data_IF_404419732150
#
_entry.id   IF_404419732150
#
_cell.length_a   1.000
_cell.length_b   1.000
_cell.length_c   1.000
_cell.angle_alpha   90.00
_cell.angle_beta   90.00
_cell.angle_gamma   90.00
#
_symmetry.space_group_name_H-M   'P 1'
#
loop_
_entity.id
_entity.type
_entity.pdbx_description
1 polymer ?
#
# COMPACT_ATOMS: atom_id res chain seq x y z
N UNK A 1 4.58 19.49 23.81
CA UNK A 1 5.13 18.19 24.40
C UNK A 1 6.74 17.52 24.33
N UNK A 2 6.91 16.96 25.54
CA UNK A 2 8.62 16.12 26.10
C UNK A 2 9.05 15.63 24.83
N UNK A 3 8.34 15.19 23.66
CA UNK A 3 9.26 14.96 22.31
C UNK A 3 9.46 16.42 21.35
N UNK A 4 9.28 17.63 21.91
CA UNK A 4 9.77 18.15 20.77
C UNK A 4 11.53 18.88 21.44
N UNK A 5 11.31 18.78 22.90
CA UNK A 5 12.21 18.70 23.72
C UNK A 5 14.05 17.72 22.95
N UNK A 6 13.44 16.19 23.22
CA UNK A 6 14.41 16.06 22.52
C UNK A 6 15.07 15.87 20.92
N UNK A 7 13.84 16.60 20.26
CA UNK A 7 14.18 16.82 19.13
C UNK A 7 15.07 18.17 18.81
N UNK A 8 15.46 18.59 19.62
CA UNK A 8 16.24 20.24 19.83
C UNK A 8 17.63 19.61 20.35
N UNK A 9 17.57 19.25 21.78
CA UNK A 9 18.99 18.71 22.46
C UNK A 9 19.52 17.82 21.99
N UNK A 10 19.00 16.66 21.28
CA UNK A 10 19.80 15.52 20.72
C UNK A 10 20.35 16.19 19.83
N UNK A 11 20.22 16.77 18.37
CA UNK A 11 21.04 17.22 17.69
C UNK A 11 22.57 18.11 18.31
N UNK A 12 22.45 19.00 19.07
CA UNK A 12 23.22 19.88 19.88
C UNK A 12 24.79 19.31 20.10
N UNK A 13 24.26 17.85 21.10
CA UNK A 13 25.13 17.38 21.66
C UNK A 13 26.77 16.71 20.38
N UNK A 14 27.56 16.76 21.10
CA UNK A 14 28.53 16.25 20.04
C UNK A 14 29.11 14.63 20.58
N UNK A 15 29.70 14.23 19.46
CA UNK A 15 29.60 12.81 19.52
C UNK A 15 30.66 12.46 20.17
N UNK A 16 32.09 13.11 20.92
CA UNK A 16 32.30 12.86 22.19
C UNK A 16 31.76 12.66 23.58
N UNK A 17 30.39 13.50 23.57
CA UNK A 17 29.49 13.10 24.62
C UNK A 17 28.74 12.58 24.44
N UNK A 18 28.56 11.85 23.43
CA UNK A 18 27.41 11.06 22.91
C UNK A 18 27.96 9.31 23.62
N UNK A 19 29.49 9.37 22.84
CA UNK A 19 30.47 8.14 23.50
C UNK A 19 30.60 8.00 24.92
N UNK A 20 30.99 9.18 25.41
CA UNK A 20 31.38 9.27 26.58
C UNK A 20 30.03 8.43 27.74
N UNK A 21 28.66 9.41 27.42
CA UNK A 21 27.09 8.74 28.16
C UNK A 21 27.30 7.13 27.86
N UNK A 22 27.02 6.86 26.46
CA UNK A 22 27.28 5.59 26.10
C UNK A 22 28.18 4.69 26.88
N UNK A 23 29.70 5.08 27.30
CA UNK A 23 30.20 4.44 28.17
C UNK A 23 29.89 4.72 29.86
N UNK A 24 29.35 5.48 30.36
CA UNK A 24 28.92 5.43 31.61
C UNK A 24 27.93 4.83 31.88
N UNK A 25 26.73 4.41 31.03
CA UNK A 25 25.62 4.12 30.95
C UNK A 25 25.27 3.29 29.75
N UNK A 26 25.73 1.81 29.57
CA UNK A 26 25.53 1.07 28.82
C UNK A 26 24.20 0.52 27.99
N UNK A 27 23.51 0.72 28.99
CA UNK A 27 21.56 0.74 28.77
C UNK A 27 21.27 1.73 27.98
N UNK A 28 22.03 2.61 27.81
CA UNK A 28 21.20 3.88 26.69
C UNK A 28 21.69 3.80 25.18
N UNK A 29 22.39 2.61 24.74
CA UNK A 29 22.70 1.98 23.74
C UNK A 29 21.69 1.69 23.17
N UNK A 30 20.44 0.82 23.90
CA UNK A 30 19.08 0.55 23.38
C UNK A 30 18.99 2.18 22.10
N UNK A 31 18.76 2.68 22.65
CA UNK A 31 18.39 4.15 22.26
C UNK A 31 19.50 4.87 21.14
N UNK A 32 20.63 3.77 20.83
CA UNK A 32 21.65 4.49 19.83
C UNK A 32 21.04 5.14 18.29
N UNK A 33 20.06 4.10 17.53
CA UNK A 33 19.56 4.41 16.84
C UNK A 33 18.36 5.06 16.44
N UNK A 34 17.62 5.60 17.56
CA UNK A 34 16.87 6.68 17.28
C UNK A 34 17.40 8.20 17.75
N UNK A 35 18.17 8.00 18.49
CA UNK A 35 19.19 8.89 18.91
C UNK A 35 19.94 9.37 16.92
N UNK A 36 20.54 8.87 16.70
CA UNK A 36 21.30 8.54 15.65
C UNK A 36 20.29 9.56 13.88
N UNK A 37 19.30 9.07 14.35
CA UNK A 37 17.96 9.15 13.16
C UNK A 37 17.74 10.61 13.53
N UNK A 38 17.46 11.19 14.81
CA UNK A 38 17.16 12.57 15.22
C UNK A 38 18.60 13.38 14.38
N UNK A 39 19.57 13.05 15.08
CA UNK A 39 21.26 14.28 14.59
C UNK A 39 21.07 13.84 12.79
N UNK A 40 20.85 12.90 12.42
CA UNK A 40 21.46 12.85 10.85
C UNK A 40 20.64 13.85 10.50
N UNK A 41 19.27 14.42 11.16
CA UNK A 41 18.42 15.91 10.60
C UNK A 41 18.62 16.89 11.19
N UNK A 42 19.97 16.96 11.54
CA UNK A 42 20.77 18.21 11.95
C UNK A 42 20.77 19.91 11.01
N UNK A 43 21.02 19.35 9.52
CA UNK A 43 21.15 20.21 8.78
C UNK A 43 19.72 20.55 8.52
N UNK A 44 19.01 20.22 8.70
CA UNK A 44 17.15 20.31 8.43
C UNK A 44 17.08 20.79 9.45
N UNK A 45 16.90 21.12 10.77
CA UNK A 45 16.62 21.63 11.83
C UNK A 45 16.48 23.08 11.79
N UNK A 46 16.05 23.77 11.96
CA UNK A 46 15.77 25.40 11.53
C UNK A 46 15.57 26.00 13.61
N UNK A 47 15.96 26.88 13.29
CA UNK A 47 15.66 28.04 15.09
C UNK A 47 14.44 27.33 15.45
N UNK A 48 14.24 27.68 16.73
CA UNK A 48 13.34 27.70 17.71
C UNK A 48 11.77 27.98 16.97
N UNK A 49 12.11 29.16 16.69
CA UNK A 49 11.19 30.56 16.24
C UNK A 49 10.89 29.76 14.37
N UNK A 50 11.22 29.37 14.00
CA UNK A 50 10.98 28.71 12.03
C UNK A 50 10.29 27.55 12.61
N UNK A 51 10.76 26.63 14.08
CA UNK A 51 10.49 25.36 14.17
C UNK A 51 8.53 26.07 14.26
N UNK A 52 8.37 26.90 15.21
CA UNK A 52 7.21 27.09 15.69
C UNK A 52 6.25 27.60 14.83
N UNK A 53 7.09 28.29 13.69
CA UNK A 53 5.93 29.13 12.52
C UNK A 53 6.10 27.69 11.59
N UNK A 54 7.09 26.73 10.89
CA UNK A 54 6.39 25.37 10.37
C UNK A 54 5.34 24.91 11.69
N UNK A 55 5.60 24.74 12.36
CA UNK A 55 4.12 23.82 12.94
C UNK A 55 2.83 24.42 13.15
N UNK A 56 3.25 25.70 13.00
CA UNK A 56 1.88 26.33 12.87
C UNK A 56 1.42 26.35 11.33
N UNK A 57 2.36 26.67 10.15
CA UNK A 57 1.83 26.55 8.57
C UNK A 57 1.43 25.15 8.58
N UNK A 58 1.39 24.05 9.40
CA UNK A 58 1.30 22.54 9.43
C UNK A 58 -0.40 22.14 8.66
N UNK A 59 -1.21 22.83 9.53
CA UNK A 59 -2.77 22.85 9.95
C UNK A 59 -2.76 23.42 8.12
N UNK A 60 -2.78 24.85 7.80
CA UNK A 60 -2.70 25.44 6.94
C UNK A 60 -2.55 24.65 5.65
N UNK A 61 -0.83 23.50 5.60
CA UNK A 61 -0.56 23.17 4.77
C UNK A 61 -0.99 21.78 4.39
N UNK A 62 -2.08 21.26 5.12
CA UNK A 62 -2.86 20.13 5.33
C UNK A 62 -4.47 20.04 4.01
N UNK A 63 -4.64 21.38 4.23
CA UNK A 63 -5.77 22.19 3.42
C UNK A 63 -5.78 20.83 1.72
N UNK A 64 -4.93 20.99 0.66
CA UNK A 64 -5.14 20.81 -0.48
C UNK A 64 -5.70 18.80 -0.03
N UNK A 65 -5.18 18.35 0.87
CA UNK A 65 -5.35 17.01 0.89
C UNK A 65 -7.20 16.59 1.38
N UNK A 66 -7.05 17.33 2.56
CA UNK A 66 -8.31 17.54 3.10
C UNK A 66 -9.57 18.17 2.36
N UNK A 67 -9.19 19.48 1.05
CA UNK A 67 -10.30 19.63 0.19
C UNK A 67 -10.51 18.35 -0.79
N UNK A 68 -9.31 17.61 -0.88
CA UNK A 68 -9.44 16.68 -2.20
C UNK A 68 -10.39 15.37 -1.80
N UNK A 69 -10.04 15.16 -0.15
CA UNK A 69 -10.85 13.74 0.49
C UNK A 69 -12.43 14.47 0.60
N UNK A 70 -12.32 15.50 0.84
CA UNK A 70 -13.96 16.12 1.21
C UNK A 70 -14.59 16.24 -0.36
N UNK A 71 -14.07 16.30 -1.58
CA UNK A 71 -14.49 17.02 -2.74
C UNK A 71 -15.01 15.10 -3.40
N UNK A 72 -14.27 14.27 -3.39
CA UNK A 72 -13.68 13.01 -3.57
C UNK A 72 -14.97 11.72 -2.61
N UNK A 73 -14.55 12.09 -1.73
CA UNK A 73 -15.77 11.21 -0.52
C UNK A 73 -16.85 11.26 -0.79
N UNK A 74 -17.54 12.77 -1.11
CA UNK A 74 -18.58 13.20 -0.24
C UNK A 74 -19.15 14.61 -0.90
N UNK A 75 -18.68 14.76 -2.13
CA UNK A 75 -19.34 15.56 -3.35
C UNK A 75 -19.64 15.24 -4.72
N UNK A 76 -18.12 13.92 -5.05
CA UNK A 76 -18.01 13.24 -6.13
C UNK A 76 -19.54 12.38 -6.06
N UNK A 77 -19.63 12.45 -7.41
CA UNK A 77 -20.96 11.52 -8.13
C UNK A 77 -21.32 11.46 -9.19
N UNK A 78 -21.23 9.78 -9.76
CA UNK A 78 -21.40 9.55 -10.88
C UNK A 78 -22.74 9.03 -11.57
N UNK A 79 -22.40 8.90 -12.93
CA UNK A 79 -24.40 9.10 -13.01
C UNK A 79 -23.78 7.51 -13.58
N UNK A 80 -25.10 6.88 -13.04
CA UNK A 80 -24.97 5.26 -13.94
C UNK A 80 -24.86 5.35 -15.18
N UNK A 81 -24.02 4.01 -15.67
CA UNK A 81 -24.27 3.27 -16.98
C UNK A 81 -25.13 2.19 -16.97
N UNK A 82 -25.35 2.28 -18.55
CA UNK A 82 -25.85 0.79 -19.06
C UNK A 82 -25.03 -0.26 -19.41
N UNK A 83 -25.36 -1.35 -19.85
CA UNK A 83 -24.70 -2.73 -20.17
C UNK A 83 -25.36 -2.41 -21.72
N UNK A 84 -24.44 -3.81 -22.04
CA UNK A 84 -25.32 -3.94 -23.49
C UNK A 84 -26.41 -4.15 -23.91
N UNK A 85 -27.06 -4.70 -22.94
CA UNK A 85 -28.77 -4.92 -23.19
C UNK A 85 -29.82 -3.56 -22.47
N UNK A 86 -29.02 -2.45 -22.10
CA UNK A 86 -29.57 -1.28 -21.71
C UNK A 86 -30.05 -1.20 -20.56
N UNK A 87 -29.92 -2.33 -19.47
CA UNK A 87 -29.82 -2.33 -18.41
C UNK A 87 -28.90 -1.30 -17.40
N UNK A 88 -29.68 -0.70 -16.39
CA UNK A 88 -29.04 0.57 -15.61
C UNK A 88 -27.69 -0.32 -14.15
N UNK A 89 -26.50 0.19 -14.57
CA UNK A 89 -25.70 0.05 -13.02
C UNK A 89 -24.87 1.04 -12.87
N UNK A 90 -24.94 1.35 -11.13
CA UNK A 90 -24.18 2.07 -10.36
C UNK A 90 -22.71 2.17 -10.42
N UNK A 91 -22.75 3.38 -11.11
CA UNK A 91 -21.14 3.84 -11.04
C UNK A 91 -20.71 4.45 -9.66
N UNK A 92 -19.63 3.67 -8.85
CA UNK A 92 -19.25 4.68 -7.98
C UNK A 92 -17.31 4.18 -8.33
N UNK A 93 -16.90 4.94 -6.89
CA UNK A 93 -15.82 4.14 -6.82
C UNK A 93 -15.28 2.89 -6.70
N UNK A 94 -15.89 2.40 -5.81
CA UNK A 94 -15.92 0.73 -5.28
C UNK A 94 -16.98 -0.03 -6.34
N UNK A 95 -17.37 0.22 -7.49
CA UNK A 95 -18.04 -0.35 -8.69
C UNK A 95 -17.27 -0.38 -9.77
N UNK A 96 -16.15 0.71 -9.97
CA UNK A 96 -15.72 1.07 -11.09
C UNK A 96 -14.48 -0.05 -11.55
N UNK A 97 -13.57 -0.81 -10.68
CA UNK A 97 -13.22 -1.83 -11.28
C UNK A 97 -14.47 -3.41 -11.27
N UNK A 98 -14.95 -3.79 -10.22
CA UNK A 98 -15.83 -4.56 -10.75
C UNK A 98 -16.54 -4.30 -12.94
N UNK A 99 -16.87 -3.54 -12.40
CA UNK A 99 -17.65 -3.48 -13.97
C UNK A 99 -16.75 -3.50 -14.98
N UNK A 100 -15.36 -2.62 -14.75
CA UNK A 100 -14.22 -3.01 -15.50
C UNK A 100 -13.97 -4.68 -16.06
N UNK A 101 -14.14 -5.73 -15.10
CA UNK A 101 -14.35 -6.74 -15.02
C UNK A 101 -15.44 -7.44 -16.18
N UNK A 102 -16.08 -6.71 -16.09
CA UNK A 102 -17.27 -7.31 -16.78
C UNK A 102 -17.15 -8.16 -18.30
N UNK A 103 -17.88 -9.34 -18.54
CA UNK A 103 -17.75 -10.08 -20.17
C UNK A 103 -18.30 -9.09 -20.80
N UNK A 104 -19.35 -7.88 -20.34
CA UNK A 104 -19.65 -7.03 -21.65
C UNK A 104 -18.72 -5.87 -21.88
N UNK A 105 -18.50 -6.06 -23.16
CA UNK A 105 -17.82 -5.06 -23.22
C UNK A 105 -18.05 -3.37 -23.60
N UNK A 106 -19.58 -3.32 -23.77
CA UNK A 106 -20.06 -2.24 -23.96
C UNK A 106 -20.59 -1.38 -22.53
N UNK A 107 -20.91 -2.48 -21.59
CA UNK A 107 -20.71 -1.89 -20.07
C UNK A 107 -19.16 -1.46 -19.26
N UNK A 108 -18.39 -1.60 -19.95
CA UNK A 108 -16.69 -1.64 -19.45
C UNK A 108 -16.79 -0.15 -19.93
N UNK A 109 -17.00 -0.01 -21.25
CA UNK A 109 -16.48 1.01 -21.91
C UNK A 109 -17.63 2.13 -21.42
N UNK A 110 -18.66 2.11 -21.12
CA UNK A 110 -19.59 2.93 -20.67
C UNK A 110 -18.76 3.67 -19.49
N UNK A 111 -18.78 2.35 -18.09
CA UNK A 111 -18.34 2.96 -16.85
C UNK A 111 -16.96 3.62 -16.97
N UNK A 112 -15.59 3.28 -18.13
CA UNK A 112 -14.57 3.80 -18.14
C UNK A 112 -15.22 5.45 -18.69
N UNK A 113 -15.50 5.92 -19.36
CA UNK A 113 -15.77 6.82 -20.43
C UNK A 113 -16.38 7.85 -19.33
N UNK A 114 -17.85 7.14 -18.26
CA UNK A 114 -18.24 7.98 -17.74
C UNK A 114 -17.86 8.68 -16.63
N UNK A 115 -16.84 7.66 -16.03
CA UNK A 115 -16.29 7.86 -14.79
C UNK A 115 -14.90 9.14 -14.98
N UNK A 116 -14.40 8.60 -16.26
CA UNK A 116 -13.08 9.97 -16.31
C UNK A 116 -13.66 11.05 -17.00
N UNK A 117 -15.21 11.50 -17.58
CA UNK A 117 -15.71 12.55 -18.07
C UNK A 117 -16.44 13.03 -17.40
N UNK A 118 -16.70 12.67 -16.12
CA UNK A 118 -17.21 13.33 -15.06
C UNK A 118 -15.50 13.77 -13.96
N UNK A 119 -14.19 13.15 -13.97
CA UNK A 119 -13.76 13.79 -13.30
C UNK A 119 -13.09 14.95 -13.95
N UNK A 120 -13.41 14.86 -15.29
CA UNK A 120 -12.87 15.74 -16.56
C UNK A 120 -13.08 16.64 -16.42
N UNK A 121 -14.44 17.27 -16.17
CA UNK A 121 -15.63 18.24 -15.50
C UNK A 121 -15.04 18.80 -14.40
N UNK A 122 -14.37 18.65 -13.37
CA UNK A 122 -13.53 18.76 -12.66
C UNK A 122 -11.86 19.23 -12.41
N UNK A 123 -11.51 18.65 -13.91
CA UNK A 123 -9.79 19.46 -14.38
C UNK A 123 -9.55 20.70 -13.24
N UNK A 124 -10.16 21.69 -13.88
CA UNK A 124 -9.37 22.73 -13.35
C UNK A 124 -8.89 22.51 -11.55
N UNK A 125 -10.38 22.51 -10.84
CA UNK A 125 -10.12 22.37 -9.71
C UNK A 125 -9.34 21.23 -8.88
N UNK A 126 -8.67 19.85 -9.76
CA UNK A 126 -8.40 18.70 -9.41
C UNK A 126 -6.43 19.29 -9.12
N UNK A 127 -6.77 19.64 -10.90
CA UNK A 127 -4.99 20.44 -10.91
C UNK A 127 -4.58 21.37 -10.16
N UNK A 128 -5.52 22.91 -9.80
CA UNK A 128 -5.47 23.91 -8.65
C UNK A 128 -4.66 22.93 -7.71
N UNK A 129 -6.07 21.99 -6.94
CA UNK A 129 -5.15 21.34 -5.91
C UNK A 129 -4.29 20.58 -5.79
N UNK A 130 -4.05 19.61 -6.53
CA UNK A 130 -2.61 19.42 -7.23
C UNK A 130 -1.47 20.19 -7.24
N UNK A 131 -1.76 21.37 -7.62
CA UNK A 131 -0.46 22.34 -7.49
C UNK A 131 -0.36 22.66 -6.42
N UNK A 132 -1.59 22.95 -5.39
CA UNK A 132 -1.50 23.62 -3.94
C UNK A 132 -0.37 22.26 -3.26
N UNK A 133 -0.77 21.33 -3.32
CA UNK A 133 0.31 20.01 -2.72
C UNK A 133 1.42 20.23 -3.08
N UNK A 134 1.70 20.52 -4.39
CA UNK A 134 3.17 20.20 -4.86
C UNK A 134 3.71 21.47 -4.50
N UNK A 135 3.27 23.20 -4.14
CA UNK A 135 3.48 24.10 -3.42
C UNK A 135 4.12 24.08 -2.20
N UNK A 136 2.97 23.25 -1.21
CA UNK A 136 2.98 22.39 -0.28
C UNK A 136 4.56 21.99 0.26
N UNK A 137 4.37 20.73 -0.13
CA UNK A 137 5.62 19.94 -0.31
C UNK A 137 7.11 21.50 -0.88
N UNK A 138 7.00 21.62 -1.85
CA UNK A 138 8.32 22.30 -2.27
C UNK A 138 8.73 23.14 -1.41
N UNK A 139 7.45 23.85 -0.17
CA UNK A 139 7.57 24.65 0.93
C UNK A 139 8.77 24.30 1.76
N UNK A 140 8.03 23.37 2.18
CA UNK A 140 8.96 22.65 3.28
C UNK A 140 10.33 21.92 3.39
N UNK A 141 10.33 21.54 1.84
CA UNK A 141 11.78 21.08 1.15
C UNK A 141 12.80 22.42 1.39
N UNK A 142 12.13 23.25 0.83
CA UNK A 142 13.15 25.00 0.77
C UNK A 142 13.23 25.61 2.18
N UNK A 143 12.34 25.15 2.93
CA UNK A 143 12.67 26.14 4.19
C UNK A 143 13.74 24.59 5.15
N UNK A 144 13.44 23.92 5.05
CA UNK A 144 14.51 22.47 5.65
C UNK A 144 15.55 22.47 4.84
N UNK A 145 15.66 23.07 4.07
CA UNK A 145 17.46 23.20 3.11
C UNK A 145 17.38 21.90 2.72
N UNK A 146 16.50 21.04 2.27
CA UNK A 146 17.02 20.02 1.32
C UNK A 146 16.81 20.75 -0.18
N UNK A 147 17.68 19.77 -1.29
CA UNK A 147 18.21 19.89 -2.43
C UNK A 147 16.86 19.54 -3.25
N UNK A 148 15.87 18.99 -2.90
CA UNK A 148 14.57 18.81 -3.77
C UNK A 148 14.08 18.24 -2.87
N UNK A 149 12.28 18.22 -3.67
CA UNK A 149 11.12 17.49 -2.78
C UNK A 149 11.43 16.39 -2.71
N UNK A 150 12.06 15.29 -3.67
CA UNK A 150 12.98 13.88 -3.41
C UNK A 150 13.55 13.59 -2.41
N UNK A 151 14.69 14.32 -2.57
CA UNK A 151 16.06 14.38 -1.62
C UNK A 151 14.93 14.51 0.14
N UNK A 152 13.63 15.39 -0.01
CA UNK A 152 12.99 15.71 1.20
C UNK A 152 12.27 14.72 1.67
N UNK A 153 11.31 13.71 0.84
CA UNK A 153 10.55 12.73 0.87
C UNK A 153 11.40 11.34 1.05
N UNK A 154 12.38 11.07 0.54
CA UNK A 154 13.55 10.25 0.67
C UNK A 154 14.06 9.97 1.88
N UNK A 155 14.52 11.25 2.81
CA UNK A 155 15.45 11.37 3.58
C UNK A 155 14.47 10.42 5.00
N UNK A 156 13.25 10.47 5.10
CA UNK A 156 12.53 9.96 5.82
C UNK A 156 12.74 8.53 6.27
N UNK A 157 13.02 8.11 4.96
CA UNK A 157 13.47 6.51 5.24
C UNK A 157 15.01 5.84 4.82
N UNK A 158 15.67 7.06 4.62
CA UNK A 158 17.25 7.08 4.27
C UNK A 158 17.26 6.25 3.13
N UNK A 159 16.67 6.29 2.02
CA UNK A 159 16.64 5.72 0.65
C UNK A 159 17.32 6.76 0.05
N UNK A 160 18.67 6.58 -0.62
CA UNK A 160 19.36 7.49 -1.54
C UNK A 160 18.44 7.59 -2.75
N UNK A 161 18.56 8.58 -3.71
CA UNK A 161 17.89 9.16 -4.83
C UNK A 161 18.15 7.95 -6.14
N UNK A 162 19.78 7.33 -5.96
CA UNK A 162 20.15 6.74 -6.56
C UNK A 162 19.22 5.32 -6.65
N UNK A 163 18.70 4.97 -6.04
CA UNK A 163 17.65 3.67 -5.39
C UNK A 163 16.68 3.82 -6.36
N UNK A 164 15.62 5.11 -6.14
CA UNK A 164 14.99 6.12 -6.88
C UNK A 164 15.02 5.77 -8.63
N UNK A 165 15.99 6.23 -8.69
CA UNK A 165 16.24 6.10 -10.25
C UNK A 165 16.62 4.68 -11.26
N UNK A 166 17.42 3.74 -10.20
CA UNK A 166 17.85 2.77 -10.63
C UNK A 166 16.19 1.72 -10.55
N UNK A 167 15.39 2.08 -9.83
CA UNK A 167 13.84 1.89 -10.31
C UNK A 167 13.64 2.08 -11.45
N UNK A 168 13.14 3.20 -11.70
CA UNK A 168 12.61 3.81 -13.01
C UNK A 168 13.87 3.25 -14.24
N UNK A 169 14.76 2.93 -14.36
CA UNK A 169 15.67 2.68 -15.12
C UNK A 169 15.30 1.32 -15.25
N UNK A 170 15.34 0.42 -14.39
CA UNK A 170 15.31 -1.23 -14.58
C UNK A 170 13.67 -1.01 -14.71
N UNK A 171 12.57 -0.15 -14.45
CA UNK A 171 11.27 -0.46 -15.37
C UNK A 171 11.25 -0.40 -16.78
N UNK A 172 11.34 0.87 -17.27
CA UNK A 172 11.65 1.29 -18.57
C UNK A 172 12.91 0.16 -19.44
N UNK A 173 14.15 -0.41 -18.87
CA UNK A 173 14.72 -1.49 -19.53
C UNK A 173 13.69 -2.78 -19.70
N UNK A 174 12.49 -3.17 -18.80
CA UNK A 174 11.83 -4.12 -18.96
C UNK A 174 10.68 -4.09 -19.55
N UNK A 175 10.31 -2.67 -20.41
CA UNK A 175 8.64 -2.33 -20.87
C UNK A 175 8.59 -3.27 -22.13
N UNK A 176 9.36 -3.50 -22.65
CA UNK A 176 9.15 -4.95 -23.69
C UNK A 176 8.80 -5.85 -23.12
N UNK A 177 8.91 -6.58 -21.94
CA UNK A 177 7.37 -7.71 -21.06
C UNK A 177 6.42 -7.14 -21.15
N UNK A 178 6.44 -5.96 -20.89
CA UNK A 178 5.01 -5.31 -20.53
C UNK A 178 4.10 -5.74 -21.47
N UNK A 179 4.87 -5.00 -22.95
CA UNK A 179 4.23 -4.85 -24.49
C UNK A 179 3.83 -5.92 -24.83
N UNK A 180 4.79 -7.50 -24.62
CA UNK A 180 4.51 -8.58 -25.35
C UNK A 180 3.03 -8.96 -24.32
N UNK A 181 2.89 -9.10 -23.30
CA UNK A 181 2.00 -8.95 -22.06
C UNK A 181 0.36 -8.40 -22.82
N UNK A 182 0.62 -7.44 -23.07
CA UNK A 182 -0.41 -6.54 -23.40
C UNK A 182 -0.98 -6.79 -24.89
N UNK A 183 0.58 -7.33 -25.65
CA UNK A 183 -0.10 -7.94 -26.78
C UNK A 183 -0.86 -8.75 -26.97
N UNK A 184 0.11 -10.08 -25.92
CA UNK A 184 -0.46 -11.29 -25.64
C UNK A 184 -2.39 -11.17 -25.03
N UNK A 185 -2.41 -10.43 -24.19
CA UNK A 185 -3.64 -10.19 -23.57
C UNK A 185 -5.05 -9.60 -24.66
N UNK A 186 -4.97 -8.41 -25.88
CA UNK A 186 -5.35 -8.39 -26.48
C UNK A 186 -5.58 -9.33 -27.76
N UNK A 187 -4.95 -10.43 -28.16
CA UNK A 187 -5.19 -11.45 -28.65
C UNK A 187 -5.91 -12.91 -28.28
N UNK A 188 -6.18 -12.88 -26.76
CA UNK A 188 -6.40 -13.53 -25.96
C UNK A 188 -8.27 -13.25 -25.95
N UNK A 189 -8.34 -11.95 -25.48
CA UNK A 189 -9.87 -11.13 -25.25
C UNK A 189 -10.40 -11.56 -26.58
N UNK A 190 -9.66 -11.39 -27.81
CA UNK A 190 -10.18 -11.26 -29.28
C UNK A 190 -10.78 -9.91 -29.39
N UNK A 191 -9.92 -8.79 -29.06
CA UNK A 191 -10.30 -7.37 -29.71
C UNK A 191 -8.96 -7.02 -30.24
N UNK A 192 -9.95 -6.13 -31.72
CA UNK A 192 -8.68 -5.37 -33.07
C UNK A 192 -7.99 -4.50 -31.98
N UNK A 193 -8.53 -3.97 -30.87
CA UNK A 193 -7.78 -3.03 -30.08
C UNK A 193 -7.95 -2.75 -28.61
N UNK A 194 -7.21 -2.88 -27.75
CA UNK A 194 -7.16 -3.03 -26.66
C UNK A 194 -7.01 -1.51 -25.70
N UNK A 195 -8.57 -1.81 -25.30
CA UNK A 195 -8.55 -0.04 -24.53
C UNK A 195 -8.17 -0.26 -23.22
N UNK A 196 -8.33 0.82 -22.33
CA UNK A 196 -8.41 0.74 -21.10
C UNK A 196 -8.77 0.62 -20.34
N UNK A 197 -10.22 0.09 -21.12
CA UNK A 197 -11.30 -0.51 -19.91
C UNK A 197 -11.60 -1.87 -20.44
N UNK A 198 -10.40 -2.75 -21.42
CA UNK A 198 -10.07 -4.15 -21.33
C UNK A 198 -9.01 -4.74 -20.30
N UNK A 199 -8.16 -3.82 -19.81
CA UNK A 199 -7.13 -4.14 -18.74
C UNK A 199 -7.53 -5.09 -17.98
N UNK A 200 -8.68 -4.91 -16.76
CA UNK A 200 -8.58 -5.54 -15.96
C UNK A 200 -9.78 -6.77 -16.07
N UNK A 201 -10.40 -7.18 -17.63
CA UNK A 201 -11.45 -7.73 -17.65
C UNK A 201 -10.71 -9.19 -17.65
N UNK A 202 -10.90 -10.06 -17.08
CA UNK A 202 -10.40 -11.79 -16.91
C UNK A 202 -10.27 -12.30 -18.16
N UNK A 203 -8.97 -12.79 -18.89
CA UNK A 203 -8.47 -13.67 -19.75
C UNK A 203 -9.00 -15.15 -20.05
N UNK A 204 -9.27 -15.62 -18.51
CA UNK A 204 -10.12 -16.75 -18.21
C UNK A 204 -11.14 -16.84 -17.65
N UNK A 205 -12.83 -16.52 -18.09
CA UNK A 205 -13.65 -17.24 -17.75
C UNK A 205 -13.99 -18.00 -17.05
N UNK A 206 -14.87 -18.12 -16.32
CA UNK A 206 -15.70 -19.23 -15.25
C UNK A 206 -14.47 -20.14 -14.48
N UNK A 207 -12.99 -19.56 -14.16
CA UNK A 207 -12.43 -20.41 -13.16
C UNK A 207 -13.13 -19.82 -11.45
N UNK A 208 -13.66 -19.12 -11.08
CA UNK A 208 -13.91 -18.43 -9.99
C UNK A 208 -14.54 -19.22 -9.51
N UNK A 209 -14.01 -19.82 -8.22
CA UNK A 209 -14.43 -20.39 -6.99
C UNK A 209 -15.09 -19.95 -5.80
N UNK A 210 -16.19 -19.88 -5.20
CA UNK A 210 -16.34 -19.26 -3.87
C UNK A 210 -15.73 -19.81 -2.76
N UNK A 211 -14.45 -19.21 -2.31
CA UNK A 211 -13.39 -19.30 -1.37
C UNK A 211 -13.72 -18.93 0.00
N UNK A 212 -14.80 -19.35 0.98
CA UNK A 212 -15.05 -19.21 2.20
C UNK A 212 -14.18 -18.74 2.98
N UNK A 213 -14.06 -17.86 3.86
CA UNK A 213 -12.79 -17.11 5.08
C UNK A 213 -12.28 -18.45 5.79
N UNK A 214 -12.58 -19.69 6.03
CA UNK A 214 -12.58 -20.61 6.51
C UNK A 214 -11.81 -21.43 5.57
N UNK A 215 -12.15 -21.42 4.41
CA UNK A 215 -11.23 -22.41 3.24
C UNK A 215 -9.87 -21.81 2.71
N UNK A 216 -9.96 -20.30 3.10
CA UNK A 216 -9.28 -19.28 2.63
C UNK A 216 -8.03 -19.75 4.01
N UNK A 217 -8.42 -18.95 5.06
CA UNK A 217 -7.85 -19.83 6.10
C UNK A 217 -6.83 -20.89 6.02
N UNK A 218 -7.65 -21.56 6.02
CA UNK A 218 -7.18 -22.98 5.78
C UNK A 218 -5.67 -23.26 4.23
N UNK A 219 -5.77 -22.92 3.55
CA UNK A 219 -5.78 -22.71 2.58
C UNK A 219 -4.16 -22.03 3.15
N UNK A 220 -4.45 -20.99 3.33
CA UNK A 220 -3.11 -19.96 3.87
C UNK A 220 -1.98 -20.63 4.53
N UNK A 221 -3.00 -21.17 5.62
CA UNK A 221 -2.07 -22.18 6.99
C UNK A 221 -1.01 -22.92 6.27
N UNK A 222 -1.70 -24.07 5.21
CA UNK A 222 -0.99 -25.05 4.50
C UNK A 222 -0.02 -24.04 3.65
N UNK A 223 0.30 -23.32 2.83
CA UNK A 223 0.35 -22.52 1.63
C UNK A 223 2.19 -22.21 2.48
N UNK A 224 1.62 -21.67 3.91
CA UNK A 224 2.73 -21.32 4.81
C UNK A 224 3.76 -21.72 6.14
N UNK A 225 3.16 -23.17 5.71
CA UNK A 225 3.51 -24.16 6.74
C UNK A 225 5.42 -24.38 6.17
N UNK A 226 5.71 -24.09 5.09
CA UNK A 226 7.03 -24.42 4.18
C UNK A 226 7.81 -23.09 5.30
N UNK A 227 7.30 -22.11 5.94
CA UNK A 227 7.76 -21.05 6.52
C UNK A 227 8.22 -21.40 8.47
N UNK A 228 7.99 -22.90 8.37
CA UNK A 228 8.22 -23.84 9.68
C UNK A 228 6.87 -23.26 10.95
N UNK A 229 6.77 -24.28 12.03
CA UNK A 229 6.16 -24.46 12.83
C UNK A 229 6.12 -23.31 13.69
N UNK A 230 7.58 -22.69 14.18
CA UNK A 230 6.92 -21.54 14.52
C UNK A 230 6.18 -20.06 13.88
N UNK A 231 6.34 -20.25 12.87
CA UNK A 231 5.88 -19.10 11.96
C UNK A 231 3.95 -19.84 11.96
N UNK A 232 4.01 -20.83 11.54
CA UNK A 232 2.63 -20.97 11.58
C UNK A 232 1.39 -21.01 12.60
N UNK A 233 2.87 -21.38 14.35
CA UNK A 233 1.88 -21.51 15.35
C UNK A 233 1.39 -19.65 15.67
N UNK A 234 2.30 -18.94 15.08
CA UNK A 234 1.80 -17.62 15.50
C UNK A 234 1.04 -17.06 14.24
N UNK A 235 0.83 -17.70 12.95
CA UNK A 235 -0.63 -17.22 11.93
C UNK A 235 -1.79 -18.18 12.77
N UNK A 236 -1.43 -18.92 13.12
CA UNK A 236 -3.15 -19.74 13.59
C UNK A 236 -3.56 -18.50 14.66
N UNK A 237 -2.78 -18.36 15.65
CA UNK A 237 -2.78 -17.61 17.09
C UNK A 237 -3.06 -16.41 16.43
N UNK A 238 -2.76 -15.55 15.55
CA UNK A 238 -3.64 -14.40 14.76
C UNK A 238 -5.07 -14.80 14.33
N UNK A 239 -5.10 -15.60 13.74
CA UNK A 239 -6.71 -16.12 13.05
C UNK A 239 -7.73 -16.59 14.75
N UNK A 240 -7.15 -17.62 15.16
CA UNK A 240 -8.12 -17.90 16.35
C UNK A 240 -8.11 -16.83 18.06
N UNK A 241 -7.33 -15.94 17.73
CA UNK A 241 -7.51 -15.00 18.80
C UNK A 241 -7.64 -13.26 18.31
N UNK A 242 -8.75 -14.05 17.21
CA UNK A 242 -9.44 -12.75 16.56
C UNK A 242 -8.63 -11.45 15.98
N UNK A 243 -7.67 -11.33 15.60
CA UNK A 243 -6.88 -10.17 15.29
C UNK A 243 -7.71 -9.90 14.34
N UNK A 244 -8.47 -10.35 13.14
CA UNK A 244 -9.05 -10.00 11.97
C UNK A 244 -10.57 -9.79 12.46
N UNK A 245 -11.05 -8.33 11.73
CA UNK A 245 -12.13 -8.09 11.58
C UNK A 245 -12.43 -8.28 10.08
N UNK A 246 -12.94 -9.23 9.65
CA UNK A 246 -13.26 -10.03 8.45
C UNK A 246 -14.16 -9.35 7.48
N UNK A 247 -15.44 -9.39 8.14
CA UNK A 247 -16.64 -9.04 7.07
C UNK A 247 -16.43 -7.72 6.63
N UNK A 248 -17.08 -7.02 5.56
CA UNK A 248 -17.60 -5.78 5.04
C UNK A 248 -19.19 -5.41 6.01
N UNK A 249 -19.17 -4.31 6.60
CA UNK A 249 -20.41 -3.63 7.08
C UNK A 249 -20.67 -2.41 7.19
N UNK A 250 -21.87 -1.64 7.22
CA UNK A 250 -21.76 -0.13 6.66
C UNK A 250 -21.34 0.33 7.49
N UNK A 251 -20.58 1.31 7.43
CA UNK A 251 -19.72 2.56 7.99
C UNK A 251 -18.13 2.02 8.09
N UNK A 252 -17.68 0.56 7.67
CA UNK A 252 -16.57 -0.21 7.69
C UNK A 252 -15.61 0.55 6.65
N UNK A 253 -14.70 1.20 6.93
CA UNK A 253 -13.77 1.31 6.03
C UNK A 253 -13.54 0.30 4.80
N UNK A 254 -13.40 0.57 3.34
CA UNK A 254 -13.04 -0.28 2.12
C UNK A 254 -11.47 -0.37 2.32
N UNK A 255 -11.07 -1.63 1.31
CA UNK A 255 -10.08 -2.28 1.45
C UNK A 255 -9.67 -3.26 2.62
N UNK A 256 -8.05 -3.59 2.75
CA UNK A 256 -7.37 -3.80 3.06
C UNK A 256 -6.30 -3.45 4.32
N UNK A 257 -6.32 -3.67 5.35
CA UNK A 257 -4.99 -3.23 6.17
C UNK A 257 -4.42 -4.02 7.43
N UNK A 258 -3.06 -4.30 7.60
CA UNK A 258 -2.86 -4.27 8.46
C UNK A 258 -2.07 -3.12 9.92
N UNK A 259 -2.67 -3.40 10.86
CA UNK A 259 -2.27 -2.23 12.29
C UNK A 259 -0.93 -2.95 13.11
N UNK A 260 0.60 -2.76 13.01
CA UNK A 260 1.12 -2.61 14.15
C UNK A 260 1.31 -2.11 15.06
N UNK A 261 0.99 -2.72 16.30
CA UNK A 261 1.16 -2.01 17.41
C UNK A 261 2.35 -2.93 18.37
N UNK A 262 2.76 -2.52 19.62
CA UNK A 262 3.65 -2.77 20.59
C UNK A 262 3.56 -3.88 21.17
N UNK A 263 1.33 -3.51 21.73
CA UNK A 263 0.72 -4.53 22.44
C UNK A 263 -0.20 -3.88 22.40
N UNK A 264 -1.85 -5.55 22.43
CA UNK A 264 -0.99 -6.53 22.70
C UNK A 264 -0.77 -7.45 21.37
N UNK A 265 -0.82 -7.31 20.44
CA UNK A 265 -1.15 -7.64 19.15
C UNK A 265 -1.30 -7.11 18.30
N UNK A 266 -0.82 -7.59 16.46
CA UNK A 266 -1.31 -6.52 15.51
C UNK A 266 -2.73 -6.54 14.98
N UNK A 267 -3.27 -6.10 14.47
CA UNK A 267 -5.22 -6.36 13.99
C UNK A 267 -4.53 -5.54 12.63
N UNK A 268 -5.60 -6.16 12.01
CA UNK A 268 -5.86 -6.74 10.54
C UNK A 268 -7.84 -6.68 10.45
N UNK A 269 -7.94 -5.46 9.41
CA UNK A 269 -9.05 -5.41 8.79
C UNK A 269 -9.23 -5.96 7.39
N UNK A 270 -10.17 -6.82 7.24
CA UNK A 270 -10.57 -7.22 5.94
C UNK A 270 -11.89 -6.93 5.63
N UNK A 271 -12.19 -6.87 4.43
CA UNK A 271 -13.61 -7.05 3.60
C UNK A 271 -13.80 -7.88 3.05
N UNK A 272 -13.58 -9.35 3.13
CA UNK A 272 -13.53 -10.23 2.47
C UNK A 272 -15.13 -10.33 2.00
N UNK A 273 -14.38 -11.25 0.47
CA UNK A 273 -15.93 -11.11 -0.20
C UNK A 273 -16.01 -12.60 -1.24
N UNK A 274 -15.52 -13.85 -0.41
CA UNK A 274 -15.21 -15.28 -0.90
C UNK A 274 -14.75 -15.43 -2.14
N UNK A 275 -13.63 -14.83 -2.52
CA UNK A 275 -13.66 -15.33 -3.93
C UNK A 275 -11.59 -15.67 -3.56
N UNK A 276 -10.75 -15.45 -4.38
CA UNK A 276 -9.70 -15.79 -4.56
C UNK A 276 -8.65 -14.42 -4.30
N UNK A 277 -9.26 -13.46 -4.59
CA UNK A 277 -8.54 -12.51 -4.72
C UNK A 277 -8.83 -12.37 -2.90
N UNK A 278 -9.34 -12.25 -2.44
CA UNK A 278 -10.01 -11.78 -0.70
C UNK A 278 -8.69 -12.92 -0.07
N UNK A 279 -8.78 -14.67 -0.70
CA UNK A 279 -7.39 -15.61 -0.38
C UNK A 279 -5.98 -14.77 -0.14
N UNK A 280 -6.13 -14.29 -1.39
CA UNK A 280 -4.46 -13.75 -1.20
C UNK A 280 -4.37 -12.12 -0.36
N UNK A 281 -5.10 -11.41 -0.44
CA UNK A 281 -5.45 -10.56 0.61
C UNK A 281 -5.84 -10.73 2.09
N UNK A 282 -6.15 -11.94 2.48
CA UNK A 282 -5.54 -12.93 3.97
C UNK A 282 -4.14 -12.98 4.04
N UNK A 283 -3.52 -13.23 3.11
CA UNK A 283 -2.03 -14.14 3.34
C UNK A 283 -1.00 -12.48 3.14
N UNK A 284 -1.56 -11.84 2.61
CA UNK A 284 -0.76 -10.05 2.63
C UNK A 284 -0.54 -9.67 3.51
N UNK A 285 -2.17 -9.30 4.31
CA UNK A 285 -2.33 -8.56 5.30
C UNK A 285 -1.66 -9.73 6.63
N UNK A 286 -2.02 -10.93 6.35
CA UNK A 286 -0.99 -11.69 7.72
C UNK A 286 0.47 -11.63 7.93
N UNK A 287 0.89 -11.39 6.22
CA UNK A 287 2.40 -11.14 6.04
C UNK A 287 2.85 -9.93 6.92
N UNK A 288 2.44 -8.55 7.03
CA UNK A 288 2.18 -7.23 7.60
C UNK A 288 1.51 -7.84 9.35
N UNK A 289 0.73 -8.45 9.41
CA UNK A 289 0.70 -8.39 11.13
C UNK A 289 1.88 -10.05 11.46
N UNK A 290 2.71 -10.81 10.78
CA UNK A 290 3.70 -11.38 11.55
C UNK A 290 5.04 -10.86 11.24
N UNK A 291 4.92 -9.68 10.48
CA UNK A 291 6.09 -9.03 10.56
C UNK A 291 6.32 -8.17 12.04
N UNK A 292 4.83 -7.32 11.59
CA UNK A 292 4.49 -6.71 12.99
C UNK A 292 5.17 -7.09 13.90
N UNK A 293 4.13 -8.39 14.06
CA UNK A 293 4.56 -8.85 15.55
C UNK A 293 6.31 -9.50 15.82
N UNK A 294 5.98 -9.83 15.17
CA UNK A 294 8.27 -10.32 15.30
C UNK A 294 9.03 -9.19 15.79
N UNK A 295 8.65 -8.04 14.88
CA UNK A 295 9.27 -6.56 15.19
C UNK A 295 9.40 -6.35 16.39
N UNK A 296 7.82 -6.48 16.95
CA UNK A 296 7.64 -6.07 18.10
C UNK A 296 8.30 -6.72 19.54
N UNK A 297 8.29 -8.12 18.97
CA UNK A 297 8.33 -9.12 20.15
C UNK A 297 10.33 -9.03 20.09
N UNK A 298 10.62 -8.91 19.39
CA UNK A 298 12.46 -8.88 19.10
C UNK A 298 13.31 -7.69 19.61
N UNK A 299 12.48 -6.62 19.21
CA UNK A 299 12.80 -5.25 19.08
C UNK A 299 12.64 -4.35 20.27
N UNK A 300 13.32 -3.21 20.74
CA UNK A 300 13.37 -2.80 21.31
C UNK A 300 11.93 -1.75 20.71
N UNK A 301 11.01 -1.51 22.10
CA UNK A 301 9.85 -0.23 21.53
C UNK A 301 10.44 0.91 20.90
N UNK A 302 11.58 1.38 21.05
CA UNK A 302 11.95 2.65 20.21
C UNK A 302 12.42 2.13 18.77
N UNK A 303 12.79 1.05 18.65
CA UNK A 303 13.32 0.21 17.13
C UNK A 303 12.20 -0.79 16.21
N UNK A 304 11.24 -0.72 16.94
CA UNK A 304 10.06 -1.84 16.56
C UNK A 304 9.58 -1.63 15.52
N UNK A 305 9.32 -0.19 14.89
CA UNK A 305 8.77 0.10 13.84
C UNK A 305 9.86 -0.05 12.42
N UNK A 306 8.98 -0.35 11.23
CA UNK A 306 9.94 -0.80 10.42
C UNK A 306 9.55 0.98 8.92
N UNK A 307 10.49 0.74 8.63
CA UNK A 307 10.37 2.02 7.58
C UNK A 307 9.33 1.39 6.28
N UNK A 308 8.65 2.38 5.59
CA UNK A 308 7.62 1.56 4.48
C UNK A 308 8.41 0.41 3.23
N UNK A 309 9.86 0.98 3.20
CA UNK A 309 10.43 0.48 1.98
C UNK A 309 10.78 -1.37 2.53
N UNK A 310 10.57 -1.92 3.27
CA UNK A 310 10.58 -2.77 3.19
C UNK A 310 9.29 -3.43 4.46
N UNK A 311 8.19 -2.65 3.93
CA UNK A 311 6.77 -3.23 4.55
C UNK A 311 6.20 -4.50 4.28
N UNK A 312 6.55 -4.44 2.37
CA UNK A 312 5.88 -5.09 1.82
C UNK A 312 6.84 -6.50 1.04
N UNK A 313 8.12 -6.54 1.87
CA UNK A 313 8.41 -8.02 1.70
C UNK A 313 7.77 -9.07 2.67
N UNK A 314 7.21 -8.96 3.89
CA UNK A 314 6.53 -10.01 4.47
C UNK A 314 5.15 -10.21 3.86
N UNK A 315 4.50 -9.31 3.17
CA UNK A 315 3.51 -9.62 2.48
C UNK A 315 3.44 -10.20 1.39
N UNK A 316 4.48 -9.86 0.54
CA UNK A 316 4.56 -10.23 -0.67
C UNK A 316 5.03 -11.95 -0.90
N UNK A 317 6.16 -11.87 0.32
CA UNK A 317 6.66 -13.38 0.50
C UNK A 317 5.38 -14.52 0.32
N UNK A 318 4.65 -13.92 1.28
CA UNK A 318 3.42 -14.49 1.50
C UNK A 318 2.30 -14.84 0.71
N UNK A 319 2.36 -13.98 -0.37
CA UNK A 319 2.01 -14.36 -1.27
C UNK A 319 2.75 -15.22 -2.17
N UNK A 320 3.29 -14.92 -2.74
CA UNK A 320 4.52 -15.84 -3.31
C UNK A 320 4.77 -17.55 -2.98
N UNK A 321 4.67 -17.74 -1.85
CA UNK A 321 4.46 -18.96 -1.46
C UNK A 321 2.89 -19.28 -1.26
N UNK A 322 2.15 -18.65 -1.07
CA UNK A 322 0.30 -18.56 -1.35
C UNK A 322 0.58 -19.32 -2.91
N UNK A 323 0.63 -18.99 -3.98
CA UNK A 323 0.83 -18.92 -5.17
C UNK A 323 1.41 -20.09 -5.55
N UNK A 324 2.45 -19.79 -5.17
CA UNK A 324 3.47 -21.47 -5.45
C UNK A 324 2.53 -22.71 -5.13
N UNK A 325 1.80 -22.74 -3.63
CA UNK A 325 1.36 -24.08 -3.36
C UNK A 325 0.11 -23.82 -3.80
N UNK A 326 -0.67 -23.31 -4.36
CA UNK A 326 -1.91 -23.56 -5.17
C UNK A 326 -1.20 -24.29 -6.55
N UNK A 327 -0.65 -23.41 -7.39
CA UNK A 327 -0.10 -23.81 -8.57
C UNK A 327 0.51 -25.84 -8.43
N UNK A 328 0.89 -26.23 -7.16
CA UNK A 328 1.45 -27.31 -7.04
C UNK A 328 -0.03 -28.19 -7.04
N UNK A 329 -1.00 -27.57 -6.52
CA UNK A 329 -2.05 -28.17 -6.07
C UNK A 329 -2.81 -28.43 -7.20
N UNK A 330 -3.26 -27.50 -8.25
CA UNK A 330 -3.79 -27.63 -9.46
C UNK A 330 -3.13 -28.60 -10.81
N UNK A 331 -3.83 -28.78 -10.87
CA UNK A 331 -3.32 -29.82 -12.07
C UNK A 331 -4.58 -28.79 -13.51
N UNK A 332 -5.20 -28.21 -13.48
CA UNK A 332 -5.80 -28.15 -14.34
C UNK A 332 -5.38 -26.91 -15.11
N UNK A 333 -5.31 -26.68 -16.80
CA UNK A 333 -4.56 -25.41 -16.99
C UNK A 333 -5.10 -24.78 -17.12
N UNK A 334 -6.42 -24.36 -17.11
CA UNK A 334 -7.03 -23.36 -16.98
C UNK A 334 -6.88 -22.62 -15.45
N UNK A 335 -7.54 -23.54 -14.56
CA UNK A 335 -6.73 -22.51 -13.34
C UNK A 335 -5.43 -22.33 -12.93
N UNK A 336 -4.76 -22.99 -13.64
CA UNK A 336 -3.11 -22.96 -13.54
C UNK A 336 -3.01 -21.22 -14.23
N UNK A 337 -3.29 -20.98 -15.58
CA UNK A 337 -3.56 -19.76 -16.28
C UNK A 337 -4.15 -18.66 -15.64
N UNK A 338 -5.28 -19.02 -14.89
CA UNK A 338 -5.84 -18.17 -13.90
C UNK A 338 -4.93 -17.16 -12.83
N UNK A 339 -4.73 -18.51 -12.06
CA UNK A 339 -3.62 -18.14 -11.24
C UNK A 339 -2.17 -17.41 -11.54
N UNK A 340 -1.67 -17.75 -12.34
CA UNK A 340 -0.80 -16.57 -13.01
C UNK A 340 -1.10 -15.78 -13.65
N UNK A 341 -2.32 -15.48 -13.99
CA UNK A 341 -2.50 -14.43 -14.51
C UNK A 341 -3.15 -13.21 -13.45
N UNK A 342 -3.95 -13.51 -12.54
CA UNK A 342 -4.05 -12.68 -11.45
C UNK A 342 -3.44 -12.56 -10.52
N UNK A 343 -2.06 -12.96 -10.43
CA UNK A 343 -0.82 -12.35 -9.58
C UNK A 343 0.08 -11.75 -9.76
N UNK A 344 0.15 -11.74 -11.83
CA UNK A 344 0.68 -10.45 -12.45
C UNK A 344 -0.31 -9.60 -12.67
N UNK A 345 -1.43 -9.37 -12.85
CA UNK A 345 -1.77 -8.26 -12.28
C UNK A 345 -2.15 -7.34 -11.61
N UNK A 346 -2.40 -8.20 -9.95
CA UNK A 346 -2.47 -7.78 -8.79
C UNK A 346 -0.77 -7.21 -8.20
N UNK A 347 -0.21 -7.84 -8.67
CA UNK A 347 1.35 -7.09 -8.16
C UNK A 347 1.78 -5.46 -8.42
N UNK A 348 0.96 -4.88 -9.47
CA UNK A 348 0.77 -4.10 -10.39
C UNK A 348 -0.49 -2.85 -9.64
N UNK A 349 -0.96 -3.37 -8.66
CA UNK A 349 -2.14 -2.75 -8.43
C UNK A 349 -1.91 -2.72 -6.45
N UNK A 350 -0.43 -3.32 -6.55
CA UNK A 350 -0.26 -2.64 -4.78
C UNK A 350 -0.54 -1.13 -4.08
N UNK A 351 -1.48 -1.60 -3.38
CA UNK A 351 -2.08 -0.35 -3.11
C UNK A 351 -1.37 0.59 -1.83
N UNK A 352 -0.09 1.09 -2.11
CA UNK A 352 0.74 1.48 -1.45
C UNK A 352 0.56 3.07 -1.73
#
# INVERSE_FOLDING_TARGET
GLGDVYKRQLPALSDETLTRFYAEQPELTTYRRPIEQVRRRRAHILSPECEALLANAGEMADSPDAIFGVFHNADLRFPAVTDGAGAEQPLTDATFVPLLQSGDRALRRNAFETYYATLGGYRNTLAATLDAQFKQLRFFANARRYPSTLDAALDATEVPVSVYDSLIESVHANLDKMYRYVALRRRLLGVDELHMYDVYTPIVPDVAEEISFEQAKATVLDALAVLGEDYTAMLREGFDRRWLDVYPNVGKRGGAYSSGIARPHPYVLLNQTDDLDSQFTIAHEMGHAMHSYLSCKHQPVCTSDYVIFVAEVASTCNEVLLMRHLLRKSTDRRERAYLCLLYTSDAADDKA
#
